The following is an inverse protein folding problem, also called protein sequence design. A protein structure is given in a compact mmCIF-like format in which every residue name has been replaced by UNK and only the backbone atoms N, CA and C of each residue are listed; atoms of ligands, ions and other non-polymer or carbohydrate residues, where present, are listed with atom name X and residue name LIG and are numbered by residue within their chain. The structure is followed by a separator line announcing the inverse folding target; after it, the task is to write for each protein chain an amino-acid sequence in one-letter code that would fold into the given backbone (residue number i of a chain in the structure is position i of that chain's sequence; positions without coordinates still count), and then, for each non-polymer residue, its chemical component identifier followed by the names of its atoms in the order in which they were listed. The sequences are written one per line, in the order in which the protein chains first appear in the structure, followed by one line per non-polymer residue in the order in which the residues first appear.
data_IF_565892501963
#
_entry.id   IF_565892501963
#
_cell.length_a   1.000
_cell.length_b   1.000
_cell.length_c   1.000
_cell.angle_alpha   90.00
_cell.angle_beta   90.00
_cell.angle_gamma   90.00
#
_symmetry.space_group_name_H-M   'P 1'
#
loop_
_entity.id
_entity.type
_entity.pdbx_description
1 polymer ?
#
# COMPACT_ATOMS: atom_id res chain seq x y z
N UNK A 1 12.79 7.61 -3.99
CA UNK A 1 11.45 7.21 -3.19
C UNK A 1 10.68 7.11 -4.20
N UNK A 2 10.19 6.12 -4.79
CA UNK A 2 9.25 5.88 -5.49
C UNK A 2 7.71 6.18 -5.29
N UNK A 3 7.00 6.61 -6.14
CA UNK A 3 5.82 6.90 -5.74
C UNK A 3 4.72 6.37 -6.61
N UNK A 4 3.52 5.44 -5.57
CA UNK A 4 2.66 4.61 -6.72
C UNK A 4 1.32 4.94 -6.00
N UNK A 5 0.88 3.73 -6.30
CA UNK A 5 -0.96 3.54 -5.94
C UNK A 5 -0.73 1.91 -5.40
N UNK A 6 -1.47 1.77 -3.60
CA UNK A 6 -1.76 0.80 -3.94
C UNK A 6 -2.77 0.08 -4.66
N UNK A 7 -2.99 -1.14 -4.88
CA UNK A 7 -3.60 -2.11 -5.81
C UNK A 7 -3.43 -3.58 -5.10
N UNK A 8 -5.07 -3.79 -5.53
CA UNK A 8 -5.15 -5.26 -5.02
C UNK A 8 -5.01 -6.26 -5.99
N UNK A 9 -3.94 -7.53 -5.55
CA UNK A 9 -3.62 -8.12 -6.67
C UNK A 9 -4.97 -9.32 -6.15
N UNK A 10 -5.85 -9.89 -6.85
CA UNK A 10 -6.41 -11.04 -6.74
C UNK A 10 -5.84 -12.57 -7.01
N UNK A 11 -4.84 -12.25 -7.68
CA UNK A 11 -4.30 -13.52 -7.95
C UNK A 11 -3.45 -14.09 -6.59
N UNK A 12 -2.72 -13.14 -6.41
CA UNK A 12 -2.20 -13.14 -4.92
C UNK A 12 -2.18 -13.11 -3.61
N UNK A 13 -3.69 -12.62 -3.22
CA UNK A 13 -4.49 -12.48 -2.28
C UNK A 13 -3.72 -11.42 -1.39
N UNK A 14 -3.29 -10.17 -2.16
CA UNK A 14 -2.05 -9.42 -1.81
C UNK A 14 -2.53 -7.87 -2.40
N UNK A 15 -2.36 -7.22 -1.29
CA UNK A 15 -1.84 -5.82 -2.03
C UNK A 15 -0.36 -5.29 -2.24
N UNK A 16 -0.27 -4.69 -3.76
CA UNK A 16 1.32 -4.52 -4.39
C UNK A 16 0.88 -2.57 -5.07
N UNK A 17 2.06 -2.25 -5.17
CA UNK A 17 2.48 -1.04 -5.49
C UNK A 17 2.39 -0.75 -7.16
N UNK A 18 1.82 0.11 -7.62
CA UNK A 18 1.64 -0.09 -8.74
C UNK A 18 2.73 1.28 -9.36
N UNK A 19 3.40 1.71 -9.64
CA UNK A 19 4.46 2.83 -9.97
C UNK A 19 4.35 3.37 -11.19
N UNK A 20 3.96 2.65 -12.19
CA UNK A 20 3.76 3.25 -13.85
C UNK A 20 2.47 1.82 -14.67
N UNK A 21 3.00 2.17 -15.97
CA UNK A 21 1.94 1.48 -16.73
C UNK A 21 1.77 -0.28 -16.42
N UNK A 22 3.08 -0.29 -16.58
CA UNK A 22 4.07 -1.78 -16.56
C UNK A 22 4.98 -1.96 -15.19
N UNK A 23 4.81 -1.49 -14.37
CA UNK A 23 6.04 -0.75 -13.48
C UNK A 23 5.37 -1.17 -11.62
N UNK A 24 5.80 -2.48 -11.14
CA UNK A 24 4.49 -2.87 -9.70
C UNK A 24 6.19 -3.16 -9.23
N UNK A 25 5.71 -3.14 -7.52
CA UNK A 25 6.45 -3.40 -6.31
C UNK A 25 6.71 -5.19 -6.40
N UNK A 26 5.80 -5.93 -6.85
CA UNK A 26 5.82 -7.51 -7.04
C UNK A 26 5.11 -8.17 -5.45
N UNK A 27 4.07 -7.77 -5.00
CA UNK A 27 3.38 -7.68 -3.76
C UNK A 27 4.35 -7.23 -2.36
N UNK A 28 3.22 -7.20 -1.80
CA UNK A 28 3.46 -6.74 -0.34
C UNK A 28 3.23 -7.97 0.41
N UNK A 29 4.30 -7.90 1.87
CA UNK A 29 3.93 -8.36 2.79
C UNK A 29 4.10 -7.90 4.34
N UNK A 30 3.36 -8.82 5.26
CA UNK A 30 3.43 -8.32 6.67
C UNK A 30 4.95 -8.16 6.93
N UNK A 31 4.82 -6.52 7.69
CA UNK A 31 5.67 -5.96 7.89
C UNK A 31 6.74 -5.09 7.21
N UNK A 32 6.12 -4.75 5.87
CA UNK A 32 6.95 -3.71 4.93
C UNK A 32 6.43 -2.48 5.13
N UNK A 33 7.37 -1.41 5.25
CA UNK A 33 7.29 -0.43 5.31
C UNK A 33 7.32 0.75 4.75
N UNK A 34 5.83 1.82 4.41
CA UNK A 34 5.92 2.83 3.19
C UNK A 34 5.40 4.50 3.94
N UNK A 35 5.13 5.41 3.22
CA UNK A 35 4.53 6.32 3.80
C UNK A 35 2.90 6.20 2.66
N UNK A 36 2.21 6.88 3.23
CA UNK A 36 0.65 6.86 2.43
C UNK A 36 0.78 8.54 2.63
N UNK A 37 -0.23 9.21 1.85
CA UNK A 37 -0.41 10.85 1.07
C UNK A 37 -1.85 10.59 2.62
N UNK A 38 -2.11 11.40 3.24
CA UNK A 38 -3.07 11.85 4.22
C UNK A 38 -3.05 13.29 4.41
N UNK A 39 -3.87 13.55 3.52
CA UNK A 39 -4.22 15.79 4.01
C UNK A 39 -3.45 16.30 3.66
N UNK A 40 -2.19 15.98 2.27
CA UNK A 40 -1.71 16.13 1.84
C UNK A 40 -0.10 16.22 2.37
N UNK A 41 0.10 15.20 3.18
CA UNK A 41 1.16 14.95 4.32
C UNK A 41 1.59 13.28 3.63
N UNK A 42 3.05 13.15 3.90
CA UNK A 42 3.52 12.07 3.81
C UNK A 42 3.05 10.92 5.32
N UNK A 43 2.56 9.90 5.79
CA UNK A 43 2.55 9.72 6.78
C UNK A 43 3.09 8.14 6.90
N UNK A 44 4.35 7.62 8.05
CA UNK A 44 4.07 6.42 7.44
C UNK A 44 3.48 5.48 8.51
N UNK A 45 3.70 4.65 7.39
CA UNK A 45 2.85 2.88 7.90
C UNK A 45 3.48 1.52 7.87
N UNK A 46 2.59 0.62 8.28
CA UNK A 46 3.46 -0.78 8.01
C UNK A 46 2.34 -1.35 7.70
N UNK A 47 2.45 -2.37 6.38
CA UNK A 47 1.44 -3.18 6.01
C UNK A 47 1.07 -4.42 6.79
N UNK A 48 -0.02 -4.62 7.21
CA UNK A 48 -0.32 -6.07 7.95
C UNK A 48 -1.23 -6.53 7.54
N UNK A 49 -1.76 -7.97 7.84
CA UNK A 49 -3.04 -9.06 7.66
C UNK A 49 -3.42 -9.77 9.22
N UNK A 50 -4.47 -9.59 9.33
CA UNK A 50 -5.19 -10.01 10.29
C UNK A 50 -6.55 -10.65 9.59
N UNK A 51 -7.99 -10.28 9.85
CA UNK A 51 -8.90 -10.40 9.22
C UNK A 51 -9.60 -10.01 7.80
N UNK A 52 -8.47 -9.09 7.39
CA UNK A 52 -8.59 -8.52 6.11
C UNK A 52 -6.82 -7.51 6.24
N UNK A 53 -6.48 -7.04 4.90
CA UNK A 53 -5.46 -6.57 5.21
C UNK A 53 -5.13 -4.96 5.89
N UNK A 54 -4.24 -4.43 6.26
CA UNK A 54 -5.05 -3.27 6.71
C UNK A 54 -3.61 -2.65 7.15
N UNK A 55 -3.30 -1.00 7.19
CA UNK A 55 -2.25 -0.01 7.52
C UNK A 55 -1.99 0.53 9.35
N UNK A 56 -1.04 -0.04 9.38
CA UNK A 56 -0.85 0.63 11.07
C UNK A 56 -0.51 1.72 11.01
N UNK A 57 -1.55 2.65 12.18
CA UNK A 57 -1.82 3.91 12.03
C UNK A 57 -2.65 4.70 11.10
N UNK A 58 -3.18 4.05 9.81
CA UNK A 58 -4.08 4.66 8.61
C UNK A 58 -5.20 3.83 8.58
N UNK A 59 -6.19 5.12 9.61
CA UNK A 59 -7.43 4.37 9.33
C UNK A 59 -8.10 4.18 7.82
N UNK A 60 -8.64 2.98 6.89
CA UNK A 60 -9.32 3.28 5.77
C UNK A 60 -10.01 1.79 5.77
N UNK A 61 -11.10 2.19 5.16
CA UNK A 61 -11.90 0.67 5.03
C UNK A 61 -11.73 0.09 3.49
N UNK A 62 -10.59 1.05 2.42
CA UNK A 62 -10.55 0.43 1.33
C UNK A 62 -9.25 1.20 0.83
N UNK A 63 -7.85 0.57 0.76
CA UNK A 63 -6.50 0.56 0.52
C UNK A 63 -6.51 0.80 -0.56
N UNK A 64 -7.21 0.42 -1.66
CA UNK A 64 -6.58 0.59 -3.39
C UNK A 64 -6.73 1.78 -3.99
N UNK A 65 -5.93 2.13 -4.36
CA UNK A 65 -5.73 4.10 -5.14
C UNK A 65 -5.04 4.50 -3.82
N UNK A 66 -5.00 3.96 -3.34
CA UNK A 66 -4.04 4.85 -1.72
C UNK A 66 -2.91 5.46 -2.17
N UNK A 67 -2.14 6.45 -2.34
CA UNK A 67 -1.21 7.20 -2.62
C UNK A 67 -0.16 6.55 -2.01
N UNK A 68 0.92 6.44 -2.34
CA UNK A 68 1.99 5.74 -1.60
C UNK A 68 3.57 6.33 -2.09
N UNK A 69 4.52 5.95 -1.25
CA UNK A 69 5.83 5.93 -1.88
C UNK A 69 6.85 5.20 -0.89
N UNK A 70 7.69 4.58 -1.49
CA UNK A 70 8.77 3.48 -0.73
C UNK A 70 10.21 3.98 -1.33
#
# INVERSE_FOLDING_TARGET
MKQGALIFDERTDRYDIRFDLADYYGGLHCGQCFDVMVGGRWRPTRIEYAADWYLVGIRADDLTGLRVRI
#
